data_IF_846583672624
#
_entry.id   IF_846583672624
#
_cell.length_a   1.000
_cell.length_b   1.000
_cell.length_c   1.000
_cell.angle_alpha   90.00
_cell.angle_beta   90.00
_cell.angle_gamma   90.00
#
_symmetry.space_group_name_H-M   'P 1'
#
loop_
_entity.id
_entity.type
_entity.pdbx_description
1 polymer ?
#
# COMPACT_ATOMS: atom_id res chain seq x y z
N UNK A 1 -10.67 19.23 -0.11
CA UNK A 1 -10.61 18.42 -1.58
C UNK A 1 -9.83 17.20 -0.51
N UNK A 2 -9.92 15.54 -1.00
CA UNK A 2 -8.96 14.87 -0.68
C UNK A 2 -8.00 14.55 -1.45
N UNK A 3 -6.87 14.42 -0.77
CA UNK A 3 -5.74 14.49 -1.22
C UNK A 3 -5.75 13.44 -2.79
N UNK A 4 -5.47 14.05 -4.07
CA UNK A 4 -5.42 13.65 -4.95
C UNK A 4 -3.67 13.17 -4.83
N UNK A 5 -3.00 11.66 -4.56
CA UNK A 5 -1.91 11.61 -5.27
C UNK A 5 -2.60 11.83 -6.84
N UNK A 6 -2.44 13.04 -7.26
CA UNK A 6 -2.53 13.26 -8.54
C UNK A 6 -1.54 12.30 -9.84
N UNK A 7 -0.88 11.17 -9.14
CA UNK A 7 -0.43 10.71 -10.18
C UNK A 7 -0.88 9.04 -10.39
N UNK A 8 -1.68 9.13 -9.84
CA UNK A 8 -2.32 7.16 -10.59
C UNK A 8 -3.64 7.94 -11.44
N UNK A 9 -4.17 8.85 -11.47
CA UNK A 9 -4.66 9.09 -12.61
C UNK A 9 -4.11 8.96 -14.35
N UNK A 10 -3.19 8.80 -14.44
CA UNK A 10 -2.27 9.45 -15.22
C UNK A 10 -1.30 7.58 -15.46
N UNK A 11 -1.75 6.47 -14.43
CA UNK A 11 -1.37 5.45 -15.04
C UNK A 11 -2.24 4.58 -15.19
N UNK A 12 -3.81 5.15 -15.26
CA UNK A 12 -4.88 4.41 -15.48
C UNK A 12 -5.58 5.14 -16.72
N UNK A 13 -5.98 4.26 -17.46
CA UNK A 13 -7.18 4.66 -19.07
C UNK A 13 -8.10 5.58 -18.38
N UNK A 14 -8.03 6.63 -19.44
CA UNK A 14 -9.10 7.64 -19.43
C UNK A 14 -10.92 7.42 -19.26
N UNK A 15 -11.14 7.88 -18.11
CA UNK A 15 -12.53 7.23 -17.77
C UNK A 15 -12.30 6.21 -16.42
N UNK A 16 -11.94 6.11 -16.20
CA UNK A 16 -11.52 5.31 -14.34
C UNK A 16 -12.31 6.15 -13.82
N UNK A 17 -13.04 5.43 -12.88
CA UNK A 17 -13.54 5.38 -11.87
C UNK A 17 -12.53 6.41 -10.64
N UNK A 18 -12.79 7.26 -10.45
CA UNK A 18 -12.48 8.09 -9.26
C UNK A 18 -11.92 7.28 -8.00
N UNK A 19 -12.70 6.66 -7.24
CA UNK A 19 -12.60 5.81 -6.20
C UNK A 19 -11.61 4.78 -6.54
N UNK A 20 -11.47 4.24 -7.90
CA UNK A 20 -10.29 3.01 -7.92
C UNK A 20 -8.91 3.96 -8.07
N UNK A 21 -9.13 5.55 -8.73
CA UNK A 21 -7.32 6.09 -8.61
C UNK A 21 -7.36 6.23 -7.10
N UNK A 22 -7.87 6.45 -6.26
CA UNK A 22 -7.95 6.72 -5.23
C UNK A 22 -7.44 5.13 -4.19
N UNK A 23 -8.03 4.15 -4.94
CA UNK A 23 -6.99 3.34 -4.23
C UNK A 23 -6.10 3.10 -4.70
N UNK A 24 -5.58 3.07 -5.36
CA UNK A 24 -4.47 3.01 -6.65
C UNK A 24 -3.64 3.84 -5.76
N UNK A 25 -3.76 5.23 -5.21
CA UNK A 25 -3.57 6.38 -4.93
C UNK A 25 -2.76 6.01 -3.50
N UNK A 26 -3.59 5.38 -2.35
CA UNK A 26 -3.15 4.65 -1.10
C UNK A 26 -2.96 3.51 -1.19
N UNK A 27 -2.62 2.58 -2.06
CA UNK A 27 -1.68 1.59 -2.23
C UNK A 27 0.09 2.23 -2.37
N UNK A 28 0.28 3.19 -3.38
CA UNK A 28 1.57 3.42 -3.64
C UNK A 28 1.87 4.19 -2.37
N UNK A 29 0.78 5.31 -1.46
CA UNK A 29 1.09 5.47 -0.29
C UNK A 29 1.88 4.91 0.74
N UNK A 30 0.72 3.57 0.86
CA UNK A 30 1.39 2.86 1.74
C UNK A 30 2.49 2.35 1.60
N UNK A 31 3.13 1.84 0.32
CA UNK A 31 4.04 0.96 -0.50
C UNK A 31 5.56 2.59 0.40
N UNK A 32 5.08 2.93 -0.13
CA UNK A 32 6.63 4.20 -0.03
C UNK A 32 6.86 4.56 1.11
N UNK A 33 5.18 5.14 2.28
CA UNK A 33 5.29 4.85 4.12
C UNK A 33 6.34 3.66 4.59
N UNK A 34 5.71 2.08 3.58
CA UNK A 34 6.65 1.07 4.57
C UNK A 34 7.74 1.28 4.07
N UNK A 35 8.19 1.57 3.08
CA UNK A 35 9.80 1.67 2.42
C UNK A 35 10.53 2.70 3.87
N UNK A 36 9.92 3.93 3.86
CA UNK A 36 10.74 4.79 5.32
C UNK A 36 10.56 3.71 6.44
N UNK A 37 9.39 3.40 6.81
CA UNK A 37 9.38 2.47 8.24
C UNK A 37 10.43 1.10 8.32
N UNK A 38 10.32 0.44 7.24
CA UNK A 38 11.50 -0.25 6.83
C UNK A 38 12.59 0.22 7.44
N UNK A 39 13.56 1.13 6.82
CA UNK A 39 14.74 1.67 7.01
C UNK A 39 14.77 2.50 8.34
N UNK A 40 14.00 2.55 8.74
CA UNK A 40 13.82 2.90 10.54
C UNK A 40 13.89 1.69 11.47
N UNK A 41 13.91 0.37 11.15
CA UNK A 41 13.58 -0.49 11.50
C UNK A 41 12.37 -0.83 12.21
N UNK A 42 11.65 -0.64 11.27
CA UNK A 42 10.02 -0.97 12.39
C UNK A 42 9.49 -1.87 11.18
N UNK A 43 8.43 -2.61 11.70
CA UNK A 43 7.46 -3.58 11.41
C UNK A 43 5.72 -2.83 11.36
N UNK A 44 5.18 -4.22 11.00
CA UNK A 44 3.71 -4.24 10.90
C UNK A 44 3.10 -3.64 12.09
N UNK A 45 3.83 -3.86 13.35
CA UNK A 45 3.11 -3.39 14.47
C UNK A 45 3.03 -1.68 15.10
N UNK A 46 3.64 -0.83 14.00
CA UNK A 46 3.62 0.38 14.13
C UNK A 46 2.84 1.34 14.45
N UNK A 47 2.59 2.24 15.48
CA UNK A 47 1.63 2.88 15.93
C UNK A 47 1.12 3.88 14.83
N UNK A 48 -0.42 4.60 14.79
CA UNK A 48 -0.79 5.47 14.09
C UNK A 48 0.25 7.11 13.76
N UNK A 49 1.01 7.20 15.43
CA UNK A 49 1.74 8.07 14.89
C UNK A 49 2.98 7.86 14.66
N UNK A 50 3.44 6.81 14.88
CA UNK A 50 4.91 6.83 13.88
C UNK A 50 4.82 6.43 12.19
N UNK A 51 3.26 5.94 11.79
CA UNK A 51 3.11 5.89 10.79
C UNK A 51 2.65 7.08 10.06
N UNK A 52 2.19 7.90 10.78
CA UNK A 52 1.87 9.63 10.25
C UNK A 52 3.38 10.50 10.28
N UNK A 53 4.40 10.01 11.22
CA UNK A 53 5.37 10.68 10.84
C UNK A 53 6.20 10.15 9.56
N UNK A 54 6.14 9.06 9.65
CA UNK A 54 6.64 8.11 8.07
C UNK A 54 5.86 8.77 6.78
N UNK A 55 5.08 9.22 6.83
CA UNK A 55 4.13 9.32 5.86
C UNK A 55 4.19 11.39 5.61
N UNK A 56 4.74 11.57 7.16
CA UNK A 56 5.36 13.14 6.67
C UNK A 56 6.56 13.44 5.98
N UNK A 57 7.44 12.20 6.05
CA UNK A 57 9.08 12.02 4.96
C UNK A 57 8.60 12.34 4.08
N UNK A 58 7.62 10.91 3.54
CA UNK A 58 7.20 10.79 1.88
C UNK A 58 7.01 12.05 1.28
N UNK A 59 5.59 12.41 2.18
CA UNK A 59 4.98 13.78 1.53
C UNK A 59 5.21 15.26 1.76
N UNK A 60 6.33 15.38 2.53
CA UNK A 60 6.93 16.52 2.96
C UNK A 60 5.85 17.27 3.65
N UNK A 61 6.42 18.64 4.27
CA UNK A 61 5.75 19.84 5.02
C UNK A 61 4.24 19.83 3.94
N UNK A 62 4.16 19.41 3.14
CA UNK A 62 2.86 19.80 2.15
C UNK A 62 1.95 18.78 2.01
N UNK A 63 1.89 18.10 3.00
CA UNK A 63 1.03 17.21 3.36
C UNK A 63 -0.13 17.85 4.47
N UNK A 64 -0.94 18.25 4.18
CA UNK A 64 -2.05 19.04 5.02
C UNK A 64 -3.12 18.26 5.18
N UNK A 65 -3.72 16.81 5.33
CA UNK A 65 -4.99 16.08 5.30
C UNK A 65 -4.30 14.47 6.22
N UNK A 66 -5.22 14.40 6.92
CA UNK A 66 -5.32 13.58 7.94
C UNK A 66 -5.76 12.05 6.86
N UNK A 67 -4.69 11.10 6.86
CA UNK A 67 -5.09 9.62 6.45
C UNK A 67 -6.60 9.38 6.49
N UNK A 68 -6.79 8.62 5.98
CA UNK A 68 -8.01 7.44 6.28
C UNK A 68 -7.53 6.36 7.36
N UNK A 69 -8.77 5.92 8.01
CA UNK A 69 -8.10 4.56 8.87
C UNK A 69 -7.70 3.56 7.33
N UNK A 70 -8.24 3.26 6.76
CA UNK A 70 -7.79 2.36 5.50
C UNK A 70 -6.57 2.93 5.03
N UNK A 71 -5.91 3.45 5.30
CA UNK A 71 -4.11 4.05 4.97
C UNK A 71 -3.60 3.58 5.76
N UNK A 72 -3.54 3.55 7.50
CA UNK A 72 -2.95 3.15 8.23
C UNK A 72 -3.34 1.47 7.77
N UNK A 73 -4.24 0.90 7.87
CA UNK A 73 -4.12 -0.32 7.11
C UNK A 73 -3.37 -1.37 6.62
N UNK A 74 -3.14 -0.33 5.13
CA UNK A 74 -2.66 -0.77 3.88
C UNK A 74 -1.08 -0.46 4.52
N UNK A 75 -0.63 0.64 4.90
CA UNK A 75 0.55 0.68 5.53
C UNK A 75 1.38 -0.84 6.39
N UNK A 76 0.28 -1.07 7.80
CA UNK A 76 0.84 -2.43 8.21
C UNK A 76 0.50 -3.32 7.21
N UNK A 77 0.08 -3.76 6.40
CA UNK A 77 -0.10 -4.49 5.69
C UNK A 77 0.75 -4.70 4.72
N UNK A 78 1.63 -3.88 4.26
CA UNK A 78 3.16 -3.13 3.45
C UNK A 78 4.13 -3.68 4.28
N UNK A 79 3.95 -3.99 5.46
CA UNK A 79 5.39 -4.17 6.72
C UNK A 79 4.61 -5.71 7.09
N UNK A 80 3.98 -6.49 6.96
CA UNK A 80 3.55 -7.77 6.76
C UNK A 80 5.16 -8.83 6.28
N UNK A 81 5.61 -9.20 6.85
CA UNK A 81 6.22 -10.66 6.52
C UNK A 81 6.08 -10.94 4.41
N UNK A 82 6.96 -10.99 4.04
CA UNK A 82 6.89 -11.02 2.29
C UNK A 82 5.83 -12.46 2.49
N UNK A 83 5.55 -12.17 1.02
CA UNK A 83 4.83 -13.89 1.10
C UNK A 83 5.98 -14.44 -0.27
N UNK A 84 5.95 -15.77 0.65
CA UNK A 84 6.92 -16.27 -0.13
C UNK A 84 6.82 -17.57 -0.91
N UNK A 85 7.63 -18.76 -1.39
CA UNK A 85 6.85 -19.83 -2.31
C UNK A 85 6.93 -20.70 -1.83
N UNK A 86 7.03 -20.93 0.08
CA UNK A 86 6.75 -21.51 0.96
C UNK A 86 5.18 -21.36 1.42
N UNK A 87 4.53 -20.10 1.43
CA UNK A 87 3.21 -19.98 1.75
C UNK A 87 2.36 -20.78 0.92
N UNK A 88 1.18 -20.85 1.64
CA UNK A 88 -0.09 -21.83 1.04
C UNK A 88 -0.87 -21.34 0.08
N UNK A 89 -1.40 -21.54 -0.33
CA UNK A 89 -2.45 -21.30 -1.57
C UNK A 89 -3.94 -20.66 -0.59
N UNK A 90 -3.75 -20.60 0.47
CA UNK A 90 -5.01 -20.31 1.41
C UNK A 90 -4.54 -18.78 1.85
N UNK A 91 -2.69 -18.55 2.26
CA UNK A 91 -2.00 -17.41 2.58
C UNK A 91 -2.18 -16.17 1.13
N UNK A 92 -2.05 -17.13 0.09
CA UNK A 92 -2.25 -16.34 -1.18
C UNK A 92 -3.77 -15.62 -1.52
N UNK A 93 -4.35 -16.45 -1.16
CA UNK A 93 -5.95 -15.83 -1.38
C UNK A 93 -6.47 -15.10 0.20
N UNK A 94 -6.07 -15.55 0.63
CA UNK A 94 -5.95 -14.15 2.43
C UNK A 94 -5.38 -12.75 1.51
N UNK A 95 -3.81 -12.63 1.29
CA UNK A 95 -3.22 -11.25 0.99
C UNK A 95 -3.61 -11.09 -0.01
N UNK A 96 -3.69 -11.36 -1.60
CA UNK A 96 -3.76 -11.23 -2.91
C UNK A 96 -4.98 -10.59 -2.81
N UNK A 97 -6.10 -12.06 -2.81
CA UNK A 97 -7.75 -11.57 -3.27
C UNK A 97 -8.30 -10.46 -2.30
N UNK A 98 -7.93 -11.26 -0.87
CA UNK A 98 -8.55 -10.21 -0.12
C UNK A 98 -8.35 -8.85 0.23
N UNK A 99 -7.28 -8.99 0.72
CA UNK A 99 -5.93 -7.79 1.21
C UNK A 99 -5.83 -7.06 -0.22
N UNK A 100 -5.09 -7.52 -1.13
CA UNK A 100 -4.80 -6.62 -2.27
C UNK A 100 -5.91 -6.33 -2.82
N UNK A 101 -7.19 -6.60 -3.49
CA UNK A 101 -8.15 -6.86 -4.58
C UNK A 101 -9.22 -6.07 -4.01
N UNK A 102 -9.91 -6.79 -2.82
CA UNK A 102 -10.75 -5.90 -1.98
C UNK A 102 -10.75 -5.33 -1.68
N UNK A 103 -9.42 -4.81 -0.58
CA UNK A 103 -9.30 -3.92 0.71
C UNK A 103 -8.45 -3.30 -0.08
N UNK A 104 -7.78 -2.85 -1.07
CA UNK A 104 -6.39 -2.13 -1.51
C UNK A 104 -5.57 -2.20 -0.71
N UNK A 105 -4.86 -3.47 -0.14
CA UNK A 105 -3.88 -3.41 0.57
C UNK A 105 -2.61 -3.72 -0.30
N UNK A 106 -1.27 -3.09 -0.32
CA UNK A 106 -0.08 -3.84 -0.93
C UNK A 106 0.36 -5.03 -0.32
N UNK A 107 0.56 -5.76 -1.22
CA UNK A 107 1.56 -7.15 -0.40
C UNK A 107 2.50 -7.22 -0.65
N UNK A 108 3.90 -7.06 0.15
CA UNK A 108 5.23 -7.67 0.32
C UNK A 108 4.99 -9.00 -0.44
N UNK A 109 5.91 -9.26 -1.72
CA UNK A 109 6.92 -10.77 -1.86
C UNK A 109 8.20 -10.78 -2.28
N UNK A 110 8.38 -11.94 -1.82
CA UNK A 110 9.96 -12.38 -2.48
C UNK A 110 9.71 -13.47 -3.72
N UNK A 111 10.62 -13.04 -4.16
CA UNK A 111 11.47 -14.12 -4.92
C UNK A 111 11.89 -14.95 -4.37
N UNK A 112 12.86 -15.96 -5.49
CA UNK A 112 13.32 -17.60 -5.20
C UNK A 112 14.85 -17.26 -4.79
N UNK A 113 15.23 -15.98 -5.18
CA UNK A 113 16.54 -15.21 -4.58
C UNK A 113 16.44 -14.46 -3.56
N UNK A 114 15.55 -13.89 -3.01
CA UNK A 114 15.31 -13.45 -1.74
C UNK A 114 15.07 -11.75 -1.85
N UNK A 115 15.09 -11.63 -3.23
CA UNK A 115 14.74 -10.00 -3.75
C UNK A 115 12.84 -9.53 -3.29
N UNK A 116 12.89 -8.66 -2.94
CA UNK A 116 11.38 -8.17 -2.46
C UNK A 116 10.77 -7.20 -3.20
N UNK A 117 9.90 -7.47 -3.61
CA UNK A 117 8.79 -6.63 -3.96
C UNK A 117 7.44 -5.92 -3.60
N UNK A 118 6.37 -4.89 -4.10
CA UNK A 118 5.21 -5.33 -3.79
C UNK A 118 4.57 -4.98 -4.91
N UNK A 119 3.38 -5.84 -4.46
CA UNK A 119 2.36 -5.89 -5.42
C UNK A 119 0.88 -5.26 -5.42
N UNK A 120 0.69 -4.70 -6.10
CA UNK A 120 -1.14 -3.78 -5.81
C UNK A 120 -1.92 -4.38 -6.75
N UNK A 121 -2.90 -4.74 -6.34
CA UNK A 121 -4.19 -4.93 -7.22
C UNK A 121 -4.45 -3.19 -8.34
N UNK A 122 -4.22 -3.42 -9.23
CA UNK A 122 -5.15 -2.92 -10.73
C UNK A 122 -5.95 -3.19 -11.27
N UNK A 123 -7.45 -2.73 -10.77
CA UNK A 123 -8.48 -3.47 -11.69
C UNK A 123 -8.49 -3.80 -13.01
N UNK A 124 -8.87 -4.78 -13.86
CA UNK A 124 -8.95 -4.51 -15.16
C UNK A 124 -10.00 -4.33 -16.02
N UNK A 125 -11.27 -4.48 -14.95
CA UNK A 125 -12.88 -3.23 -15.06
C UNK A 125 -12.90 -3.15 -13.58
N UNK A 126 -13.81 -2.13 -14.06
CA UNK A 126 -14.66 -0.65 -13.29
C UNK A 126 -14.92 -1.58 -11.54
#
# INVERSE_FOLDING_TARGET
MPTSIDTAVHFHPSGTPGRLCNKHNRQILAVATAQVARLRGYDQTLSDEEIMECIQVVKGGRYRYQPQPATFEAVRSALRAPLATADTAEDIKERVFTGAVDQGHPVLVQDAEGHEYYVIAIPATP
#
